data_IF_292442149870
#
_entry.id   IF_292442149870
#
_cell.length_a   1.000
_cell.length_b   1.000
_cell.length_c   1.000
_cell.angle_alpha   90.00
_cell.angle_beta   90.00
_cell.angle_gamma   90.00
#
_symmetry.space_group_name_H-M   'P 1'
#
loop_
_entity.id
_entity.type
_entity.pdbx_description
1 polymer ?
#
# COMPACT_ATOMS: atom_id res chain seq x y z
N UNK A 1 6.49 -21.89 61.67
CA UNK A 1 7.48 -21.24 60.18
C UNK A 1 6.85 -22.26 58.71
N UNK A 2 6.48 -23.72 58.70
CA UNK A 2 5.87 -24.00 57.77
C UNK A 2 5.00 -23.23 56.74
N UNK A 3 3.45 -22.86 56.93
CA UNK A 3 2.84 -22.08 56.63
C UNK A 3 2.73 -20.58 56.43
N UNK A 4 4.17 -20.08 57.43
CA UNK A 4 4.26 -18.50 56.34
C UNK A 4 5.41 -19.05 55.22
N UNK A 5 5.92 -19.83 54.88
CA UNK A 5 6.91 -20.37 53.85
C UNK A 5 6.31 -19.95 52.44
N UNK A 6 4.85 -21.48 52.68
CA UNK A 6 4.09 -21.61 51.82
C UNK A 6 2.97 -20.76 51.10
N UNK A 7 2.84 -19.95 52.14
CA UNK A 7 2.14 -18.53 51.36
C UNK A 7 3.48 -17.41 50.98
N UNK A 8 4.70 -17.34 50.99
CA UNK A 8 5.10 -17.12 50.29
C UNK A 8 5.47 -17.63 48.86
N UNK A 9 6.01 -18.54 48.87
CA UNK A 9 5.80 -19.24 47.65
C UNK A 9 4.83 -19.39 46.55
N UNK A 10 3.48 -19.12 46.94
CA UNK A 10 2.81 -19.39 46.42
C UNK A 10 2.22 -17.83 45.89
N UNK A 11 2.49 -16.90 46.38
CA UNK A 11 2.48 -15.26 46.04
C UNK A 11 3.56 -14.58 45.11
N UNK A 12 4.94 -15.50 45.23
CA UNK A 12 5.59 -15.51 44.36
C UNK A 12 5.51 -16.45 42.95
N UNK A 13 4.91 -17.31 43.03
CA UNK A 13 4.55 -18.01 41.61
C UNK A 13 3.38 -17.34 41.06
N UNK A 14 1.91 -16.62 41.51
CA UNK A 14 1.28 -16.29 41.55
C UNK A 14 1.55 -14.44 40.20
N UNK A 15 2.64 -13.80 41.42
CA UNK A 15 2.74 -12.65 41.09
C UNK A 15 3.63 -12.73 40.03
N UNK A 16 4.63 -14.10 39.27
CA UNK A 16 5.73 -14.45 38.56
C UNK A 16 4.41 -14.73 37.40
N UNK A 17 3.28 -15.70 37.57
CA UNK A 17 2.64 -16.32 36.52
C UNK A 17 2.17 -14.88 35.78
N UNK A 18 1.37 -13.87 37.13
CA UNK A 18 1.05 -12.42 36.19
C UNK A 18 1.81 -12.04 35.55
N UNK A 19 2.75 -11.49 35.61
CA UNK A 19 3.92 -10.76 34.61
C UNK A 19 4.16 -11.80 33.44
N UNK A 20 4.78 -12.92 33.20
CA UNK A 20 4.66 -13.48 32.31
C UNK A 20 3.33 -13.82 31.43
N UNK A 21 2.12 -13.49 31.95
CA UNK A 21 0.93 -13.54 31.05
C UNK A 21 1.07 -12.11 30.35
N UNK A 22 1.23 -11.07 31.33
CA UNK A 22 1.42 -9.68 30.65
C UNK A 22 2.05 -9.51 29.55
N UNK A 23 3.79 -9.80 29.85
CA UNK A 23 5.01 -10.09 29.33
C UNK A 23 4.36 -11.03 28.03
N UNK A 24 3.23 -11.36 27.91
CA UNK A 24 2.68 -12.73 26.54
C UNK A 24 1.86 -11.71 26.08
N UNK A 25 0.61 -10.92 26.61
CA UNK A 25 -0.24 -10.84 26.38
C UNK A 25 0.49 -8.74 25.53
N UNK A 26 1.46 -8.73 26.01
CA UNK A 26 1.77 -7.02 25.31
C UNK A 26 2.60 -7.44 24.18
N UNK A 27 3.49 -8.51 24.24
CA UNK A 27 4.30 -9.27 22.94
C UNK A 27 3.10 -9.44 21.94
N UNK A 28 1.76 -10.17 22.27
CA UNK A 28 1.36 -10.52 21.30
C UNK A 28 0.53 -9.41 20.54
N UNK A 29 0.41 -8.09 21.22
CA UNK A 29 0.13 -6.81 21.12
C UNK A 29 0.61 -6.20 20.10
N UNK A 30 2.11 -5.96 20.52
CA UNK A 30 2.99 -5.89 19.52
C UNK A 30 3.26 -6.43 17.90
N UNK A 31 3.22 -7.99 18.13
CA UNK A 31 3.39 -8.34 17.24
C UNK A 31 1.69 -8.50 16.13
N UNK A 32 0.68 -8.53 16.36
CA UNK A 32 -0.89 -7.58 15.85
C UNK A 32 -0.26 -6.56 15.49
N UNK A 33 0.24 -5.78 16.40
CA UNK A 33 0.62 -3.90 15.81
C UNK A 33 1.21 -4.37 14.03
N UNK A 34 2.65 -4.63 14.77
CA UNK A 34 3.13 -4.70 13.38
C UNK A 34 2.63 -5.30 12.25
N UNK A 35 1.76 -6.82 12.39
CA UNK A 35 1.72 -7.43 10.93
C UNK A 35 0.42 -6.54 10.48
N UNK A 36 -0.65 -5.69 11.02
CA UNK A 36 -1.23 -4.94 10.59
C UNK A 36 -1.00 -4.01 9.86
N UNK A 37 -0.11 -3.41 10.40
CA UNK A 37 0.56 -2.15 9.99
C UNK A 37 1.45 -2.48 8.81
N UNK A 38 2.09 -3.83 8.76
CA UNK A 38 2.54 -4.26 7.26
C UNK A 38 1.69 -4.76 6.23
N UNK A 39 0.17 -5.32 6.66
CA UNK A 39 -0.71 -5.69 5.56
C UNK A 39 -1.53 -4.71 5.16
N UNK A 40 -1.68 -3.28 6.12
CA UNK A 40 -1.95 -1.81 5.67
C UNK A 40 -1.17 -1.95 4.13
N UNK A 41 0.35 -1.25 4.93
CA UNK A 41 1.14 -0.97 3.95
C UNK A 41 1.36 -1.40 2.52
N UNK A 42 1.01 -2.91 2.61
CA UNK A 42 1.27 -3.63 1.54
C UNK A 42 -0.17 -3.17 0.64
N UNK A 43 -1.54 -3.53 1.06
CA UNK A 43 -2.06 -3.28 0.36
C UNK A 43 -2.36 -1.70 0.04
N UNK A 44 -1.79 -0.72 0.56
CA UNK A 44 -2.09 0.15 0.22
C UNK A 44 -1.05 0.94 -0.83
N UNK A 45 0.01 0.03 -0.65
CA UNK A 45 0.99 0.28 -2.19
C UNK A 45 0.73 -0.31 -3.28
N UNK A 46 -0.02 -1.59 -3.05
CA UNK A 46 -0.71 -2.16 -4.39
C UNK A 46 -1.57 -1.35 -5.23
N UNK A 47 -2.49 -0.69 -3.96
CA UNK A 47 -4.15 -0.16 -4.55
C UNK A 47 -2.75 1.40 -5.67
N UNK A 48 -2.43 2.02 -4.91
CA UNK A 48 -1.38 3.19 -5.36
C UNK A 48 -0.63 2.94 -6.71
N UNK A 49 0.09 1.92 -6.88
CA UNK A 49 0.75 1.07 -7.60
C UNK A 49 0.17 1.08 -8.80
N UNK A 50 -1.25 0.35 -8.72
CA UNK A 50 -2.68 -0.10 -9.52
C UNK A 50 -3.42 1.14 -10.46
N UNK A 51 -3.25 2.28 -9.82
CA UNK A 51 -3.40 3.67 -10.10
C UNK A 51 -2.74 4.13 -10.71
N UNK A 52 -1.52 4.82 -10.67
CA UNK A 52 -0.53 4.79 -11.19
C UNK A 52 -0.25 4.31 -12.52
N UNK A 53 -0.44 2.70 -12.40
CA UNK A 53 -0.02 1.92 -13.65
C UNK A 53 -1.48 2.29 -14.86
N UNK A 54 -2.30 2.80 -14.04
CA UNK A 54 -3.66 2.55 -14.70
C UNK A 54 -3.81 4.15 -15.54
N UNK A 55 -3.29 5.13 -14.95
CA UNK A 55 -3.19 6.31 -15.62
C UNK A 55 -2.09 6.41 -16.61
N UNK A 56 -1.24 5.99 -16.16
CA UNK A 56 0.22 5.89 -16.68
C UNK A 56 -0.24 5.39 -18.30
N UNK A 57 -0.59 3.73 -18.33
CA UNK A 57 -1.11 3.33 -19.41
C UNK A 57 -2.35 3.89 -20.16
N UNK A 58 -2.95 4.71 -19.66
CA UNK A 58 -3.87 5.09 -20.75
C UNK A 58 -3.04 6.64 -21.30
N UNK A 59 -2.35 7.15 -20.32
CA UNK A 59 -1.74 8.38 -21.29
C UNK A 59 -0.44 7.67 -22.33
N UNK A 60 0.18 6.82 -21.87
CA UNK A 60 1.17 6.22 -23.29
C UNK A 60 -0.04 5.82 -23.56
N UNK A 61 -1.12 4.95 -24.03
CA UNK A 61 -2.10 4.43 -25.27
C UNK A 61 -2.62 6.05 -25.76
N UNK A 62 -3.11 7.09 -25.38
CA UNK A 62 -3.62 8.47 -25.77
C UNK A 62 -2.19 8.66 -26.94
N UNK A 63 -1.28 8.67 -26.52
CA UNK A 63 -0.30 9.14 -27.34
C UNK A 63 0.37 8.24 -27.99
N UNK A 64 0.64 6.78 -28.28
CA UNK A 64 0.13 5.73 -28.88
C UNK A 64 -0.67 5.98 -30.11
N UNK A 65 -2.00 6.05 -29.89
CA UNK A 65 -2.96 6.54 -30.58
C UNK A 65 -2.96 8.04 -31.54
N UNK A 66 -2.22 8.87 -30.86
CA UNK A 66 -2.05 10.20 -31.73
C UNK A 66 -1.31 9.71 -32.77
N UNK A 67 0.37 9.29 -32.15
CA UNK A 67 1.47 8.62 -33.23
C UNK A 67 0.53 7.97 -34.51
N UNK A 68 -0.52 7.12 -34.25
CA UNK A 68 -0.95 6.15 -35.21
C UNK A 68 -2.22 6.82 -36.78
N UNK A 69 -2.73 8.34 -35.62
CA UNK A 69 -3.49 8.88 -36.91
C UNK A 69 -2.87 9.94 -36.98
N UNK A 70 -1.48 10.03 -36.65
CA UNK A 70 -0.34 11.05 -37.20
C UNK A 70 -0.19 10.50 -38.15
N UNK A 71 0.47 8.79 -38.64
CA UNK A 71 1.01 8.23 -39.58
C UNK A 71 -0.47 7.98 -40.58
N UNK A 72 -1.58 7.90 -40.50
CA UNK A 72 -2.32 7.84 -40.98
C UNK A 72 -3.04 8.94 -41.48
N UNK A 73 -2.00 10.44 -41.80
CA UNK A 73 -2.34 11.43 -42.63
C UNK A 73 -3.40 12.17 -41.79
N UNK A 74 -3.81 12.30 -40.58
CA UNK A 74 -5.25 12.79 -39.71
C UNK A 74 -4.45 14.35 -39.39
N UNK A 75 -4.89 15.12 -39.72
CA UNK A 75 -4.34 16.97 -39.20
C UNK A 75 -4.28 16.87 -37.75
N UNK A 76 -3.78 17.79 -37.25
CA UNK A 76 -3.11 17.55 -35.74
C UNK A 76 -3.99 17.43 -35.08
N UNK A 77 -5.30 18.56 -35.47
CA UNK A 77 -6.42 19.33 -35.21
C UNK A 77 -7.62 18.45 -34.62
N UNK A 78 -7.48 17.02 -35.98
CA UNK A 78 -8.49 16.29 -35.85
C UNK A 78 -7.84 14.70 -34.53
N UNK A 79 -6.31 14.74 -34.87
CA UNK A 79 -6.01 13.90 -33.65
C UNK A 79 -6.10 14.06 -32.06
N UNK A 80 -6.13 16.01 -31.99
CA UNK A 80 -5.97 16.62 -30.77
C UNK A 80 -7.95 16.05 -30.01
N UNK A 81 -8.98 16.21 -31.56
CA UNK A 81 -10.32 15.99 -31.29
C UNK A 81 -10.51 14.40 -31.01
N UNK A 82 -9.41 13.83 -31.31
CA UNK A 82 -9.92 11.96 -31.29
C UNK A 82 -9.32 11.84 -30.20
N UNK A 83 -8.31 11.98 -29.43
CA UNK A 83 -7.16 11.80 -28.32
C UNK A 83 -7.30 12.58 -26.56
N UNK A 84 -8.19 13.51 -26.91
CA UNK A 84 -8.67 14.73 -26.11
C UNK A 84 -7.02 14.95 -25.43
N UNK A 85 -5.99 15.16 -25.92
CA UNK A 85 -4.96 15.69 -26.19
C UNK A 85 -4.85 17.46 -26.56
N UNK A 86 -3.63 18.18 -26.17
CA UNK A 86 -3.48 19.30 -26.18
C UNK A 86 -2.98 19.31 -27.83
N UNK A 87 -3.12 20.16 -28.74
CA UNK A 87 -2.46 20.54 -29.82
C UNK A 87 -0.90 20.72 -29.35
N UNK A 88 -0.45 21.28 -28.34
CA UNK A 88 1.09 21.59 -28.05
C UNK A 88 1.53 20.47 -27.56
N UNK A 89 0.65 18.86 -27.48
CA UNK A 89 1.13 17.37 -27.02
C UNK A 89 1.39 16.87 -28.12
N UNK A 90 0.65 17.13 -29.13
CA UNK A 90 0.64 16.85 -30.60
C UNK A 90 2.14 17.44 -31.56
N UNK A 91 2.10 18.85 -31.19
CA UNK A 91 3.01 18.84 -31.97
C UNK A 91 4.34 18.70 -31.27
N UNK A 92 4.07 18.38 -29.88
CA UNK A 92 5.84 17.36 -29.84
C UNK A 92 5.85 16.28 -30.15
N UNK A 93 4.79 15.47 -30.34
CA UNK A 93 5.08 14.08 -31.06
C UNK A 93 5.24 13.73 -33.11
N UNK A 94 5.46 14.92 -33.62
CA UNK A 94 5.94 15.07 -35.11
C UNK A 94 7.24 15.43 -34.68
#
# INVERSE_FOLDING_TARGET
MRLSEERYISLLTDFGFKQELREYEDSLKAYRDIKNSIDTAKEEGRKEGREEGRVEGIAKEKLATAKRLLGMGLTQEQVAKGTDLSIEDIERLV
#
